data_IF_174132650128
#
_entry.id   IF_174132650128
#
_cell.length_a   1.000
_cell.length_b   1.000
_cell.length_c   1.000
_cell.angle_alpha   90.00
_cell.angle_beta   90.00
_cell.angle_gamma   90.00
#
_symmetry.space_group_name_H-M   'P 1'
#
loop_
_entity.id
_entity.type
_entity.pdbx_description
1 polymer ?
#
# COMPACT_ATOMS: atom_id res chain seq x y z
N UNK A 1 30.39 0.08 10.68
CA UNK A 1 30.59 -1.38 10.98
C UNK A 1 29.03 -2.08 10.31
N UNK A 2 29.40 -2.92 9.32
CA UNK A 2 28.29 -3.72 8.37
C UNK A 2 27.46 -4.18 9.91
N UNK A 3 25.69 -4.83 9.04
CA UNK A 3 25.12 -5.14 9.96
C UNK A 3 25.40 -6.72 9.79
N UNK A 4 25.19 -7.10 11.40
CA UNK A 4 25.42 -8.68 11.32
C UNK A 4 24.49 -9.06 12.92
N UNK A 5 24.60 -10.34 13.68
CA UNK A 5 24.29 -10.75 14.72
C UNK A 5 25.19 -10.16 15.43
N UNK A 6 26.18 -9.78 15.73
CA UNK A 6 27.07 -9.16 16.67
C UNK A 6 27.21 -7.68 16.71
N UNK A 7 26.53 -7.27 15.55
CA UNK A 7 26.38 -5.50 15.55
C UNK A 7 24.93 -5.24 15.44
N UNK A 8 23.84 -6.07 15.53
CA UNK A 8 22.51 -5.44 15.49
C UNK A 8 22.71 -4.82 16.78
N UNK A 9 21.65 -3.74 17.05
CA UNK A 9 21.20 -2.90 18.41
C UNK A 9 20.49 -3.57 19.05
N UNK A 10 19.79 -4.86 18.71
CA UNK A 10 19.08 -5.24 19.77
C UNK A 10 19.61 -7.01 19.27
N UNK A 11 18.94 -7.60 20.51
CA UNK A 11 19.15 -9.00 20.52
C UNK A 11 17.83 -10.05 19.91
N UNK A 12 16.71 -9.00 19.59
CA UNK A 12 15.16 -9.63 19.10
C UNK A 12 15.88 -9.60 17.10
N UNK A 13 16.58 -8.60 16.88
CA UNK A 13 17.08 -8.56 15.26
C UNK A 13 18.19 -9.38 15.05
N UNK A 14 18.89 -9.01 16.02
CA UNK A 14 20.63 -9.97 15.94
C UNK A 14 20.12 -11.52 16.31
N UNK A 15 20.61 -11.97 17.82
CA UNK A 15 20.78 -13.32 17.92
C UNK A 15 19.46 -13.99 17.56
N UNK A 16 18.22 -13.15 17.87
CA UNK A 16 16.96 -13.79 18.56
C UNK A 16 15.99 -14.33 16.72
N UNK A 17 16.59 -13.08 15.55
CA UNK A 17 16.08 -13.20 14.13
C UNK A 17 14.99 -14.07 13.76
N UNK A 18 16.01 -15.19 13.70
CA UNK A 18 15.29 -16.63 13.17
C UNK A 18 14.28 -16.80 14.09
N UNK A 19 13.56 -16.71 15.45
CA UNK A 19 13.08 -16.87 16.63
C UNK A 19 11.76 -15.67 16.00
N UNK A 20 11.77 -14.29 15.91
CA UNK A 20 10.95 -13.35 15.33
C UNK A 20 10.83 -12.99 14.30
N UNK A 21 10.98 -14.15 13.22
CA UNK A 21 10.59 -14.16 11.95
C UNK A 21 8.97 -13.61 11.24
N UNK A 22 8.52 -14.28 11.89
CA UNK A 22 6.63 -13.70 11.18
C UNK A 22 6.41 -12.60 11.90
N UNK A 23 6.92 -11.97 12.81
CA UNK A 23 7.14 -10.63 13.29
C UNK A 23 7.72 -9.81 12.30
N UNK A 24 8.70 -10.10 11.07
CA UNK A 24 8.47 -9.02 9.92
C UNK A 24 7.85 -8.86 8.80
N UNK A 25 7.07 -9.35 8.81
CA UNK A 25 5.72 -8.35 7.89
C UNK A 25 4.51 -7.84 8.98
N UNK A 26 5.20 -6.98 10.16
CA UNK A 26 3.98 -6.21 10.89
C UNK A 26 5.24 -5.43 11.21
N UNK A 27 6.66 -5.01 11.52
CA UNK A 27 6.75 -4.54 12.45
C UNK A 27 8.43 -4.11 12.06
N UNK A 28 9.18 -4.48 10.37
CA UNK A 28 9.58 -3.83 9.74
C UNK A 28 9.58 -2.68 8.76
N UNK A 29 11.01 -1.99 8.44
CA UNK A 29 10.68 -1.01 7.69
C UNK A 29 9.74 -1.15 6.05
N UNK A 30 9.72 -2.19 5.73
CA UNK A 30 8.74 -2.94 4.50
C UNK A 30 7.71 -3.18 4.69
N UNK A 31 7.25 -3.53 6.45
CA UNK A 31 6.29 -4.02 6.47
C UNK A 31 5.33 -2.70 7.40
N UNK A 32 5.92 -1.35 7.62
CA UNK A 32 5.67 -0.19 8.11
C UNK A 32 5.02 0.52 6.75
N UNK A 33 5.82 0.39 5.29
CA UNK A 33 5.67 0.92 4.32
C UNK A 33 4.34 0.40 3.89
N UNK A 34 4.14 -0.35 3.76
CA UNK A 34 2.81 -1.47 3.44
C UNK A 34 1.89 -1.28 3.82
N UNK A 35 1.85 -0.95 5.20
CA UNK A 35 0.45 -0.83 5.99
C UNK A 35 0.12 1.00 5.76
N UNK A 36 1.59 1.71 5.30
CA UNK A 36 0.59 2.86 4.74
C UNK A 36 0.07 3.15 3.43
N UNK A 37 1.13 2.50 3.09
CA UNK A 37 0.06 1.96 1.15
C UNK A 37 -1.33 1.24 1.52
N UNK A 38 -1.74 0.76 2.45
CA UNK A 38 -2.65 0.31 2.51
C UNK A 38 -3.96 0.74 2.91
N UNK A 39 -3.65 2.03 4.02
CA UNK A 39 -4.40 2.85 4.51
C UNK A 39 -4.85 4.01 3.68
N UNK A 40 -3.57 4.02 3.03
CA UNK A 40 -3.64 5.64 1.78
C UNK A 40 -5.17 4.94 0.82
N UNK A 41 -4.96 3.46 0.48
CA UNK A 41 -5.70 3.34 -0.40
C UNK A 41 -7.03 2.72 0.03
N UNK A 42 -7.18 2.61 1.25
CA UNK A 42 -8.75 2.60 1.69
C UNK A 42 -9.25 3.63 1.57
N UNK A 43 -8.37 4.64 2.74
CA UNK A 43 -9.22 6.19 2.65
C UNK A 43 -8.82 6.59 1.21
N UNK A 44 -8.26 6.44 -0.04
CA UNK A 44 -9.24 6.74 -0.77
C UNK A 44 -10.04 6.45 -1.81
N UNK A 45 -10.07 4.65 -2.10
CA UNK A 45 -11.54 4.62 -1.90
C UNK A 45 -12.50 4.46 -1.47
N UNK A 46 -12.38 4.87 0.00
CA UNK A 46 -13.16 5.78 1.15
C UNK A 46 -14.30 6.66 0.67
N UNK A 47 -12.94 7.75 0.23
CA UNK A 47 -13.47 8.78 -0.50
C UNK A 47 -14.12 8.88 -2.02
N UNK A 48 -13.92 7.74 -2.69
CA UNK A 48 -14.73 7.70 -3.92
C UNK A 48 -15.85 6.78 -3.75
N UNK A 49 -16.41 6.31 -2.54
CA UNK A 49 -17.72 6.25 -2.63
C UNK A 49 -18.64 7.11 -1.59
N UNK A 50 -18.01 8.61 -1.32
CA UNK A 50 -18.55 9.52 -0.78
C UNK A 50 -19.11 10.14 -2.14
N UNK A 51 -19.83 10.94 -2.09
CA UNK A 51 -20.80 11.52 -3.12
C UNK A 51 -20.11 13.05 -3.27
N UNK A 52 -18.94 12.85 -3.56
CA UNK A 52 -17.98 14.07 -4.01
C UNK A 52 -17.95 13.97 -5.28
N UNK A 53 -18.08 15.30 -5.96
CA UNK A 53 -18.69 15.74 -7.46
C UNK A 53 -17.49 15.53 -8.37
N UNK A 54 -15.95 15.52 -7.51
CA UNK A 54 -14.80 14.99 -8.64
C UNK A 54 -14.08 13.99 -8.12
N UNK A 55 -14.55 13.28 -7.32
CA UNK A 55 -14.90 11.50 -7.17
C UNK A 55 -15.59 11.04 -8.35
N UNK A 56 -16.94 11.51 -8.65
CA UNK A 56 -18.34 10.86 -9.12
C UNK A 56 -18.14 9.68 -10.50
N UNK A 57 -16.83 10.53 -11.14
CA UNK A 57 -16.87 9.42 -12.28
C UNK A 57 -15.34 8.93 -12.16
N UNK A 58 -14.84 8.80 -10.68
CA UNK A 58 -13.88 7.22 -10.84
C UNK A 58 -14.38 6.04 -10.63
N UNK A 59 -13.42 5.70 -12.11
CA UNK A 59 -13.99 3.61 -12.43
C UNK A 59 -13.51 2.86 -10.91
N UNK A 60 -14.90 2.59 -10.53
CA UNK A 60 -14.97 1.68 -9.69
C UNK A 60 -14.59 0.02 -9.71
N UNK A 61 -14.45 -0.42 -10.71
CA UNK A 61 -13.42 -1.77 -11.46
C UNK A 61 -12.27 -1.49 -11.22
N UNK A 62 -11.37 -0.04 -10.84
CA UNK A 62 -10.45 0.08 -10.39
C UNK A 62 -9.71 -0.26 -8.94
N UNK A 63 -11.14 -0.68 -7.75
CA UNK A 63 -10.37 -0.23 -6.61
C UNK A 63 -9.97 -1.93 -6.12
N UNK A 64 -10.24 -3.12 -6.76
CA UNK A 64 -9.45 -4.30 -6.60
C UNK A 64 -7.89 -4.07 -7.28
N UNK A 65 -7.73 -3.87 -8.13
CA UNK A 65 -6.02 -3.54 -8.79
C UNK A 65 -5.41 -2.53 -7.51
N UNK A 66 -6.15 -1.33 -7.22
CA UNK A 66 -5.61 -0.64 -6.33
C UNK A 66 -5.43 -1.45 -5.02
N UNK A 67 -6.04 -2.69 -4.43
CA UNK A 67 -6.24 -3.04 -3.31
C UNK A 67 -4.75 -4.07 -3.42
N UNK A 68 -4.63 -4.85 -4.79
CA UNK A 68 -3.74 -5.41 -5.20
C UNK A 68 -2.20 -5.04 -5.19
N UNK A 69 -2.17 -3.42 -4.87
CA UNK A 69 -0.70 -2.90 -4.56
C UNK A 69 -0.23 -3.21 -3.48
N UNK A 70 -1.23 -3.37 -2.49
CA UNK A 70 -0.44 -3.65 -0.83
C UNK A 70 -0.66 -4.87 -0.62
N UNK A 71 -1.36 -5.99 -1.51
CA UNK A 71 -1.47 -7.05 -0.94
C UNK A 71 -0.41 -7.69 -1.42
N UNK A 72 -0.02 -7.48 -2.91
CA UNK A 72 1.06 -7.99 -3.85
C UNK A 72 3.00 -7.35 -3.25
N UNK A 73 2.70 -5.91 -2.52
CA UNK A 73 3.63 -4.93 -1.98
C UNK A 73 4.28 -6.12 -1.70
N UNK A 74 5.69 -5.75 -2.48
CA UNK A 74 7.08 -6.71 -2.70
C UNK A 74 8.44 -5.68 -2.17
N UNK A 75 9.23 -6.19 -1.88
CA UNK A 75 10.41 -5.22 -1.54
C UNK A 75 11.09 -4.52 -2.62
N UNK A 76 11.03 -4.73 -3.32
CA UNK A 76 11.47 -3.68 -4.69
C UNK A 76 10.02 -2.34 -4.89
N UNK A 77 9.21 -2.94 -4.20
CA UNK A 77 8.24 -1.61 -4.12
C UNK A 77 8.83 -0.51 -2.80
N UNK A 78 8.84 -1.50 -1.74
CA UNK A 78 9.32 -1.06 -0.77
C UNK A 78 10.28 0.22 -0.48
N UNK A 79 11.56 -0.37 -1.52
CA UNK A 79 12.90 0.47 -2.20
C UNK A 79 12.48 1.91 -3.09
N UNK A 80 11.57 1.31 -3.78
CA UNK A 80 11.15 2.20 -4.87
C UNK A 80 10.00 3.73 -4.11
N UNK A 81 9.79 3.24 -2.75
CA UNK A 81 8.99 4.33 -1.72
C UNK A 81 10.28 4.92 -1.18
N UNK A 82 11.59 3.91 -1.12
CA UNK A 82 12.38 5.07 -0.10
C UNK A 82 13.63 5.51 -1.36
N UNK A 83 13.65 5.10 -2.29
CA UNK A 83 14.16 6.17 -4.01
C UNK A 83 13.65 7.35 -3.45
N UNK A 84 12.20 7.20 -3.56
CA UNK A 84 11.52 8.50 -3.53
C UNK A 84 12.37 9.58 -2.26
N UNK A 85 11.65 8.74 -1.54
CA UNK A 85 11.85 9.44 0.20
C UNK A 85 13.10 10.04 0.00
N UNK A 86 14.41 9.61 -0.73
CA UNK A 86 15.42 10.17 -0.65
C UNK A 86 15.68 11.89 -1.22
N UNK A 87 14.27 11.99 -2.09
CA UNK A 87 14.16 13.60 -3.23
C UNK A 87 13.56 14.05 -2.33
N UNK A 88 12.29 13.68 -1.92
CA UNK A 88 10.95 14.43 -1.08
C UNK A 88 11.72 14.93 0.52
N UNK A 89 12.63 13.79 0.88
CA UNK A 89 13.04 14.07 2.48
C UNK A 89 12.07 13.98 3.09
N UNK A 90 10.80 12.98 3.19
CA UNK A 90 9.31 12.84 3.80
C UNK A 90 9.40 11.61 3.51
N UNK A 91 8.70 10.96 3.97
CA UNK A 91 8.39 9.48 4.34
C UNK A 91 6.94 9.01 3.90
N UNK A 92 5.93 9.64 4.55
CA UNK A 92 4.61 9.48 4.09
C UNK A 92 4.31 10.18 2.36
N UNK A 93 5.14 11.28 2.12
CA UNK A 93 5.14 12.24 1.23
C UNK A 93 5.62 11.11 0.11
N UNK A 94 6.48 10.39 0.28
CA UNK A 94 7.31 8.96 -0.69
C UNK A 94 5.82 8.24 -1.31
N UNK A 95 5.46 7.98 0.06
CA UNK A 95 4.11 6.76 -0.19
C UNK A 95 3.15 7.38 -1.21
N UNK A 96 2.94 8.89 -1.15
CA UNK A 96 1.47 9.10 -1.80
C UNK A 96 2.28 9.28 -2.95
N UNK A 97 3.58 9.42 -3.23
CA UNK A 97 4.11 9.70 -4.77
C UNK A 97 4.07 8.40 -5.41
N UNK A 98 4.50 7.14 -4.76
CA UNK A 98 4.58 5.54 -5.25
C UNK A 98 3.13 4.91 -5.90
N UNK A 99 1.54 5.52 -4.87
CA UNK A 99 0.36 5.42 -4.92
C UNK A 99 0.20 6.31 -6.48
N UNK A 100 0.65 7.81 -6.35
CA UNK A 100 0.02 8.29 -7.65
C UNK A 100 0.72 7.70 -9.08
N UNK A 101 2.17 7.05 -8.37
CA UNK A 101 2.58 6.27 -9.42
C UNK A 101 1.67 4.77 -10.28
N UNK A 102 1.99 4.26 -9.41
CA UNK A 102 0.78 2.74 -9.36
C UNK A 102 -0.29 3.39 -10.24
N UNK A 103 -1.17 4.03 -9.70
CA UNK A 103 -2.40 4.31 -9.79
C UNK A 103 -2.31 4.54 -11.66
N UNK A 104 -1.60 5.13 -11.87
CA UNK A 104 -1.01 5.46 -13.69
C UNK A 104 -1.07 4.05 -13.90
N UNK A 105 -0.17 3.01 -13.53
CA UNK A 105 0.47 1.74 -14.10
C UNK A 105 -0.75 1.04 -14.27
N UNK A 106 -1.62 1.02 -13.05
CA UNK A 106 -3.25 -0.10 -13.15
C UNK A 106 -3.65 0.44 -14.43
N UNK A 107 -4.12 2.08 -14.59
CA UNK A 107 -4.77 1.76 -16.27
C UNK A 107 -4.30 1.78 -17.38
N UNK A 108 -2.71 1.54 -17.29
CA UNK A 108 -2.43 1.04 -18.71
C UNK A 108 -2.04 0.49 -19.63
N UNK A 109 -2.41 -1.13 -18.30
CA UNK A 109 -2.53 -1.91 -18.28
C UNK A 109 -3.82 -2.35 -18.74
N UNK A 110 -5.13 -1.72 -18.74
CA UNK A 110 -6.16 -1.94 -18.60
C UNK A 110 -6.57 -0.96 -20.11
N UNK A 111 -6.36 -0.16 -20.42
CA UNK A 111 -6.16 0.58 -21.92
C UNK A 111 -5.18 -0.45 -22.92
N UNK A 112 -4.60 -0.86 -22.82
CA UNK A 112 -3.90 -2.14 -23.37
C UNK A 112 -4.89 -2.98 -23.78
N UNK A 113 -5.54 -4.00 -23.11
CA UNK A 113 -6.10 -4.53 -22.98
C UNK A 113 -7.82 -4.26 -23.55
N UNK A 114 -7.93 -2.87 -23.59
CA UNK A 114 -8.87 -2.51 -24.26
C UNK A 114 -8.84 -2.33 -25.78
N UNK A 115 -7.76 -1.73 -26.29
CA UNK A 115 -7.12 -1.66 -27.22
C UNK A 115 -7.14 -2.67 -28.02
N UNK A 116 -7.05 -4.13 -27.55
CA UNK A 116 -7.16 -5.37 -28.34
C UNK A 116 -8.64 -5.82 -28.04
N UNK A 117 -9.67 -5.12 -27.70
CA UNK A 117 -10.83 -5.67 -27.79
C UNK A 117 -11.81 -4.47 -28.87
N UNK A 118 -11.23 -3.12 -28.99
CA UNK A 118 -12.19 -1.84 -29.49
C UNK A 118 -11.32 -1.60 -31.16
N UNK A 119 -11.17 -2.86 -32.03
CA UNK A 119 -10.61 -2.83 -33.19
C UNK A 119 -12.53 -2.37 -34.01
N UNK A 120 -13.00 -1.80 -33.73
CA UNK A 120 -14.34 -1.40 -34.26
C UNK A 120 -14.79 -0.01 -34.50
N UNK A 121 -14.22 1.07 -33.75
CA UNK A 121 -14.88 2.58 -33.54
C UNK A 121 -13.65 3.43 -33.22
N UNK A 122 -12.89 3.99 -34.07
CA UNK A 122 -12.28 5.12 -34.02
C UNK A 122 -12.48 6.40 -33.40
N UNK A 123 -14.11 6.66 -34.02
CA UNK A 123 -14.26 8.39 -33.18
C UNK A 123 -14.50 8.23 -31.87
N UNK A 124 -15.47 7.17 -31.24
CA UNK A 124 -15.84 7.56 -30.08
C UNK A 124 -14.69 7.18 -28.47
N UNK A 125 -13.43 6.01 -29.04
CA UNK A 125 -12.42 5.75 -28.44
C UNK A 125 -11.66 7.09 -28.16
N UNK A 126 -11.33 7.60 -28.83
CA UNK A 126 -10.17 9.58 -28.63
C UNK A 126 -11.11 10.00 -27.55
N UNK A 127 -12.05 10.06 -28.11
CA UNK A 127 -12.92 10.99 -26.68
C UNK A 127 -13.01 10.93 -25.66
N UNK A 128 -13.34 9.74 -25.63
CA UNK A 128 -13.42 8.73 -24.41
C UNK A 128 -12.06 8.33 -23.70
N UNK A 129 -11.37 8.52 -24.27
CA UNK A 129 -9.69 8.56 -23.83
C UNK A 129 -9.21 9.42 -23.00
N UNK A 130 -9.50 10.84 -23.71
CA UNK A 130 -9.09 12.15 -23.06
C UNK A 130 -9.90 13.05 -22.25
N UNK A 131 -11.48 12.07 -21.59
CA UNK A 131 -12.39 12.56 -20.45
C UNK A 131 -11.60 11.92 -19.45
N UNK A 132 -11.50 10.80 -19.70
CA UNK A 132 -10.63 9.18 -18.46
C UNK A 132 -9.79 9.75 -18.34
N UNK A 133 -8.69 10.38 -19.21
CA UNK A 133 -7.03 10.89 -18.57
C UNK A 133 -7.11 12.16 -18.10
N UNK A 134 -8.47 13.25 -17.80
CA UNK A 134 -8.37 14.25 -17.16
C UNK A 134 -9.22 14.06 -15.69
N UNK A 135 -9.78 12.77 -15.79
CA UNK A 135 -11.17 12.64 -14.46
C UNK A 135 -9.72 11.80 -13.81
N UNK A 136 -8.92 10.65 -14.02
CA UNK A 136 -7.63 10.12 -13.33
C UNK A 136 -6.55 11.70 -13.36
N UNK A 137 -6.27 12.41 -14.14
CA UNK A 137 -5.78 13.20 -13.41
C UNK A 137 -5.93 14.13 -12.53
N UNK A 138 -7.05 14.46 -12.31
CA UNK A 138 -7.88 15.12 -11.22
C UNK A 138 -8.35 14.28 -10.13
N UNK A 139 -8.36 13.00 -10.36
CA UNK A 139 -8.47 11.94 -8.97
C UNK A 139 -7.12 11.88 -8.23
N UNK A 140 -5.82 11.32 -8.73
CA UNK A 140 -4.76 11.64 -8.51
C UNK A 140 -4.46 12.26 -6.96
N UNK A 141 -5.43 13.83 -7.26
CA UNK A 141 -4.76 14.94 -5.97
C UNK A 141 -5.92 14.83 -5.10
N UNK A 142 -6.42 13.22 -4.91
CA UNK A 142 -7.21 12.94 -3.71
C UNK A 142 -6.49 11.96 -3.19
N UNK A 143 -5.31 11.19 -3.37
CA UNK A 143 -4.85 10.65 -2.81
C UNK A 143 -4.34 11.61 -1.53
N UNK A 144 -4.04 11.20 -0.25
CA UNK A 144 -3.97 11.75 0.75
C UNK A 144 -4.36 13.00 1.15
N UNK A 145 -5.84 13.27 0.64
CA UNK A 145 -6.60 14.51 0.81
C UNK A 145 -7.09 14.88 1.77
N UNK A 146 -6.75 15.94 2.58
CA UNK A 146 -7.42 16.09 3.74
C UNK A 146 -6.31 15.50 5.02
N UNK A 147 -5.18 14.65 4.93
CA UNK A 147 -4.77 14.65 5.91
C UNK A 147 -3.41 14.67 6.22
N UNK A 148 -2.59 14.30 7.63
CA UNK A 148 -1.76 14.52 7.54
C UNK A 148 -0.72 13.15 7.64
N UNK A 149 0.57 13.09 7.66
CA UNK A 149 1.75 12.36 8.08
C UNK A 149 1.09 11.49 9.01
N UNK A 150 0.69 12.36 10.37
CA UNK A 150 0.53 11.71 11.59
C UNK A 150 -1.14 10.67 11.32
N UNK A 151 -1.98 11.34 10.97
CA UNK A 151 -3.25 10.27 10.16
C UNK A 151 -2.74 9.11 10.06
N UNK A 152 -1.66 8.87 8.85
CA UNK A 152 -1.11 7.52 8.12
C UNK A 152 -0.77 6.79 9.38
N UNK A 153 0.10 7.36 10.30
CA UNK A 153 0.82 6.86 11.16
C UNK A 153 0.18 6.33 12.32
N UNK A 154 -0.75 7.13 12.98
CA UNK A 154 -1.50 6.73 13.74
C UNK A 154 -3.02 5.48 13.42
N UNK A 155 -3.06 5.49 12.00
CA UNK A 155 -4.09 4.32 11.50
C UNK A 155 -3.10 2.93 10.93
N UNK A 156 -2.16 2.96 10.69
CA UNK A 156 -1.42 1.87 9.86
C UNK A 156 -0.36 1.50 10.83
N UNK A 157 0.42 2.08 12.40
CA UNK A 157 0.39 1.32 13.33
C UNK A 157 0.05 0.60 14.41
N UNK A 158 -1.20 0.96 14.97
CA UNK A 158 -2.00 0.19 15.50
C UNK A 158 -2.91 -1.14 14.72
N UNK A 159 -2.90 -0.52 13.20
CA UNK A 159 -3.58 -2.00 12.19
C UNK A 159 -2.56 -2.87 12.28
N UNK A 160 -1.46 -2.58 12.05
CA UNK A 160 0.28 -3.65 11.81
C UNK A 160 0.14 -4.57 13.63
N UNK A 161 -0.30 -3.84 14.72
CA UNK A 161 -0.06 -4.02 16.29
C UNK A 161 -1.14 -5.34 15.86
N UNK A 162 -2.29 -4.93 15.62
CA UNK A 162 -3.76 -5.48 16.03
C UNK A 162 -3.29 -6.72 15.08
N UNK A 163 -3.11 -6.76 13.61
CA UNK A 163 -2.98 -7.83 13.03
C UNK A 163 -1.44 -9.16 13.65
N UNK A 164 -0.38 -8.44 13.97
CA UNK A 164 0.49 -9.25 14.57
C UNK A 164 -0.26 -9.88 15.81
N UNK A 165 -1.13 -9.08 16.86
CA UNK A 165 -1.15 -10.00 17.69
C UNK A 165 -2.66 -11.40 17.17
N UNK A 166 -3.56 -10.97 16.65
CA UNK A 166 -4.04 -11.81 15.96
C UNK A 166 -3.96 -12.65 15.25
N UNK A 167 -2.76 -12.97 14.57
CA UNK A 167 -2.22 -13.59 13.50
C UNK A 167 -1.04 -14.67 14.00
N UNK A 168 -0.34 -14.00 14.84
CA UNK A 168 0.98 -14.80 15.40
C UNK A 168 0.92 -14.25 17.23
N UNK A 169 0.63 -13.74 17.56
CA UNK A 169 0.80 -13.99 19.34
C UNK A 169 -0.17 -14.67 19.45
N UNK A 170 -1.60 -14.34 19.86
CA UNK A 170 -2.53 -15.23 20.03
C UNK A 170 -2.67 -16.89 19.79
N UNK A 171 -2.28 -17.22 18.19
CA UNK A 171 -2.40 -18.58 17.67
C UNK A 171 -1.02 -19.21 19.02
N UNK A 172 0.21 -18.75 19.13
CA UNK A 172 1.54 -18.97 19.74
C UNK A 172 0.79 -18.93 21.31
N UNK A 173 0.12 -18.27 21.82
CA UNK A 173 -0.06 -18.04 23.20
C UNK A 173 -0.93 -19.40 23.44
N UNK A 174 -1.87 -19.98 22.54
CA UNK A 174 -3.14 -21.20 22.22
C UNK A 174 -2.18 -22.31 22.81
N UNK A 175 -1.28 -22.07 21.36
CA UNK A 175 -0.01 -23.64 21.27
C UNK A 175 0.42 -23.93 22.43
N UNK A 176 0.55 -22.75 23.11
CA UNK A 176 1.95 -22.89 24.84
C UNK A 176 0.78 -23.51 25.64
N UNK A 177 -0.45 -22.78 25.36
CA UNK A 177 -1.84 -23.44 26.76
C UNK A 177 -1.78 -25.01 26.04
N UNK A 178 -2.19 -25.34 25.37
CA UNK A 178 -2.65 -26.50 24.99
C UNK A 178 -1.57 -27.58 25.19
N UNK A 179 0.12 -26.95 25.36
CA UNK A 179 1.12 -28.37 25.42
C UNK A 179 1.30 -28.16 27.46
N UNK A 180 0.85 -26.79 27.66
CA UNK A 180 1.16 -27.11 29.29
C UNK A 180 -0.85 -27.95 30.02
N UNK A 181 -1.00 -28.19 29.26
CA UNK A 181 -2.67 -28.66 29.15
C UNK A 181 -2.19 -30.44 29.41
N UNK A 182 -1.74 -30.91 28.63
CA UNK A 182 -1.04 -33.03 28.37
C UNK A 182 0.47 -32.91 29.53
#
# INVERSE_FOLDING_TARGET
>A
MDFSVLTAISPIDGRYRGKTEALAGYFSEYALIRYRVRVEIEYFISLCELPLPQLENFDRSLFEPLRDIYRQFTTEDAQRVKDIEKVTNHDVKAVEYFIKEKLGEVRGSDEKLGEVMAHNSLSEAVTSHNFLSEAITSSKEFIHFGLTSQDINNTSVPLSVKEALEQVYYPLVEELIEQLHD
#
